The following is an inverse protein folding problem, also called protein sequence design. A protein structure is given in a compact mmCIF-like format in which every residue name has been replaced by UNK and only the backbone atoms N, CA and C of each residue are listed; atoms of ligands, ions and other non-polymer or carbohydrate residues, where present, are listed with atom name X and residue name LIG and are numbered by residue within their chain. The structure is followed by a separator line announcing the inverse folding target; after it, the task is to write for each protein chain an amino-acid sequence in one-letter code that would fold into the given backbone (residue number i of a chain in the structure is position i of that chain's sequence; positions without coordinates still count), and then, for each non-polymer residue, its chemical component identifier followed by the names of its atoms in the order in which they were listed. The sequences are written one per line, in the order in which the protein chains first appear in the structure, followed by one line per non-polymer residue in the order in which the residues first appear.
data_IF_071988160426
#
_entry.id   IF_071988160426
#
_cell.length_a   1.000
_cell.length_b   1.000
_cell.length_c   1.000
_cell.angle_alpha   90.00
_cell.angle_beta   90.00
_cell.angle_gamma   90.00
#
_symmetry.space_group_name_H-M   'P 1'
#
loop_
_entity.id
_entity.type
_entity.pdbx_description
1 polymer ?
#
# COMPACT_ATOMS: atom_id res chain seq x y z
N UNK A 1 -23.35 -57.30 1.20
CA UNK A 1 -23.28 -56.39 2.23
C UNK A 1 -21.90 -55.08 2.40
N UNK A 2 -22.29 -54.09 1.85
CA UNK A 2 -21.41 -52.76 1.52
C UNK A 2 -21.43 -51.88 2.86
N UNK A 3 -19.82 -52.06 3.30
CA UNK A 3 -20.02 -50.91 4.15
C UNK A 3 -19.08 -49.88 3.47
N UNK A 4 -19.86 -48.99 3.58
CA UNK A 4 -19.34 -47.11 3.02
C UNK A 4 -18.38 -47.03 3.96
N UNK A 5 -17.37 -46.11 3.63
CA UNK A 5 -16.27 -45.68 4.40
C UNK A 5 -16.66 -44.20 4.52
N UNK A 6 -16.41 -43.61 5.78
CA UNK A 6 -17.30 -42.80 6.50
C UNK A 6 -16.05 -42.03 6.21
N UNK A 7 -15.86 -40.85 5.17
CA UNK A 7 -14.98 -40.08 4.20
C UNK A 7 -15.29 -38.53 5.41
N UNK A 8 -14.16 -38.61 6.13
CA UNK A 8 -14.46 -37.49 7.18
C UNK A 8 -13.74 -35.69 6.22
N UNK A 9 -14.41 -35.32 5.69
CA UNK A 9 -13.73 -34.75 5.03
C UNK A 9 -13.26 -32.94 5.71
N UNK A 10 -12.45 -33.01 6.68
CA UNK A 10 -11.60 -31.65 7.00
C UNK A 10 -12.02 -30.42 6.27
N UNK A 11 -13.21 -30.04 6.67
CA UNK A 11 -13.16 -28.37 6.13
C UNK A 11 -12.09 -27.65 7.03
N UNK A 12 -11.00 -27.66 6.85
CA UNK A 12 -9.99 -26.63 7.48
C UNK A 12 -9.52 -25.63 6.27
N UNK A 13 -9.93 -24.74 5.46
CA UNK A 13 -9.59 -23.46 5.14
C UNK A 13 -10.75 -23.02 4.37
N UNK A 14 -11.16 -21.84 4.77
CA UNK A 14 -11.55 -20.76 4.21
C UNK A 14 -11.98 -19.33 5.01
N UNK A 15 -11.99 -19.22 6.38
CA UNK A 15 -12.11 -18.25 7.21
C UNK A 15 -10.48 -17.22 8.16
N UNK A 16 -9.74 -17.31 6.95
CA UNK A 16 -9.06 -16.96 7.47
C UNK A 16 -7.74 -15.40 6.58
N UNK A 17 -8.62 -15.18 5.78
CA UNK A 17 -7.77 -14.57 4.95
C UNK A 17 -8.72 -13.06 5.11
N UNK A 18 -9.71 -12.73 5.62
CA UNK A 18 -10.53 -11.93 6.05
C UNK A 18 -10.20 -10.43 6.99
N UNK A 19 -9.23 -10.63 7.65
CA UNK A 19 -8.59 -9.99 9.09
C UNK A 19 -7.46 -8.89 8.88
N UNK A 20 -7.37 -8.33 7.58
CA UNK A 20 -6.84 -7.27 7.32
C UNK A 20 -6.49 -6.94 5.83
N UNK A 21 -8.13 -6.70 5.42
CA UNK A 21 -7.75 -5.83 4.64
C UNK A 21 -7.54 -4.37 4.73
N UNK A 22 -6.49 -3.48 4.02
CA UNK A 22 -6.72 -2.41 4.71
C UNK A 22 -7.71 -1.26 4.02
N UNK A 23 -8.45 -0.84 5.10
CA UNK A 23 -9.31 -0.24 5.21
C UNK A 23 -8.92 1.70 4.80
N UNK A 24 -9.31 2.26 3.80
CA UNK A 24 -8.99 3.32 3.32
C UNK A 24 -10.19 4.17 3.43
N UNK A 25 -10.34 5.97 3.47
CA UNK A 25 -10.95 6.87 3.50
C UNK A 25 -10.93 7.56 1.93
N UNK A 26 -11.33 8.31 1.31
CA UNK A 26 -11.06 9.29 0.30
C UNK A 26 -11.66 10.35 1.22
N UNK A 27 -10.14 10.79 1.27
CA UNK A 27 -10.52 12.66 2.02
C UNK A 27 -10.43 13.30 1.22
N UNK A 28 -10.07 13.21 -0.30
CA UNK A 28 -10.51 14.53 -1.26
C UNK A 28 -10.40 13.51 -2.59
N UNK A 29 -11.28 13.80 -3.42
CA UNK A 29 -11.64 13.65 -4.91
C UNK A 29 -12.06 14.92 -5.60
N UNK A 30 -11.01 15.43 -6.03
CA UNK A 30 -10.99 16.73 -7.22
C UNK A 30 -10.85 15.95 -8.68
N UNK A 31 -11.58 16.83 -9.61
CA UNK A 31 -11.06 17.13 -11.26
C UNK A 31 -10.30 17.77 -11.36
N UNK A 32 -9.21 18.15 -11.78
CA UNK A 32 -8.34 19.21 -12.16
C UNK A 32 -8.01 19.11 -13.29
N UNK A 33 -7.21 20.56 -14.10
CA UNK A 33 -7.21 20.52 -15.62
C UNK A 33 -6.41 19.39 -16.07
N UNK A 34 -6.63 18.22 -16.98
CA UNK A 34 -6.22 17.01 -17.18
C UNK A 34 -6.12 15.73 -16.06
N UNK A 35 -6.18 15.94 -14.75
CA UNK A 35 -6.22 14.68 -14.15
C UNK A 35 -7.07 14.84 -12.94
N UNK A 36 -7.56 13.65 -12.61
CA UNK A 36 -8.59 13.38 -11.24
C UNK A 36 -7.50 13.01 -10.15
N UNK A 37 -7.57 13.73 -9.60
CA UNK A 37 -6.69 14.09 -7.94
C UNK A 37 -7.64 12.76 -6.81
N UNK A 38 -7.10 12.20 -6.42
CA UNK A 38 -7.46 11.53 -5.21
C UNK A 38 -7.06 11.74 -3.90
N UNK A 39 -7.06 11.64 -3.18
CA UNK A 39 -6.02 11.72 -1.25
C UNK A 39 -6.83 10.69 -0.55
N UNK A 40 -5.94 9.49 -0.51
CA UNK A 40 -6.60 8.26 0.33
C UNK A 40 -5.32 8.45 1.74
N UNK A 41 -6.69 7.77 3.49
CA UNK A 41 -5.95 7.57 3.73
C UNK A 41 -6.60 6.17 4.80
N UNK A 42 -5.47 6.07 5.50
CA UNK A 42 -5.79 4.30 6.06
C UNK A 42 -6.59 5.22 7.44
N UNK A 43 -7.61 3.91 7.24
CA UNK A 43 -9.04 4.43 8.97
C UNK A 43 -9.41 3.21 8.61
N UNK A 44 -8.36 2.41 10.09
CA UNK A 44 -8.84 0.80 10.23
C UNK A 44 -10.00 0.31 10.61
N UNK A 45 -11.16 1.78 11.09
CA UNK A 45 -12.10 1.10 12.08
C UNK A 45 -13.63 1.24 10.88
N UNK A 46 -13.28 2.12 9.80
CA UNK A 46 -14.27 2.70 9.07
C UNK A 46 -13.98 2.97 7.39
N UNK A 47 -12.97 2.32 7.19
CA UNK A 47 -12.87 2.19 5.86
C UNK A 47 -13.06 1.50 5.10
N UNK A 48 -13.14 1.95 4.00
CA UNK A 48 -13.30 0.87 2.52
C UNK A 48 -12.10 0.08 1.86
N UNK A 49 -12.40 -0.97 1.07
CA UNK A 49 -11.06 -1.10 0.33
C UNK A 49 -10.85 -0.15 -0.47
N UNK A 50 -9.45 -0.42 -1.06
CA UNK A 50 -8.65 0.35 -1.63
C UNK A 50 -9.55 0.27 -3.40
N UNK A 51 -10.24 -0.53 -3.85
CA UNK A 51 -10.60 -1.14 -4.67
C UNK A 51 -12.09 -0.21 -4.95
N UNK A 52 -12.86 -0.76 -4.00
CA UNK A 52 -14.11 0.21 -3.90
C UNK A 52 -14.10 1.53 -3.55
N UNK A 53 -13.36 2.39 -2.99
CA UNK A 53 -13.09 3.43 -2.74
C UNK A 53 -12.67 3.74 -4.43
N UNK A 54 -12.02 3.82 -4.83
CA UNK A 54 -11.29 3.79 -6.40
C UNK A 54 -12.59 3.94 -7.14
N UNK A 55 -13.12 2.74 -7.50
CA UNK A 55 -14.64 2.25 -8.41
C UNK A 55 -15.47 2.83 -8.61
N UNK A 56 -15.77 3.03 -7.13
CA UNK A 56 -16.42 4.55 -6.64
C UNK A 56 -16.19 6.24 -7.28
N UNK A 57 -14.97 6.80 -7.43
CA UNK A 57 -14.47 7.81 -7.95
C UNK A 57 -15.06 8.65 -9.26
N UNK A 58 -14.94 6.96 -10.14
CA UNK A 58 -15.31 7.09 -11.64
C UNK A 58 -14.12 7.86 -12.38
N UNK A 59 -13.05 7.71 -12.50
CA UNK A 59 -11.76 8.61 -12.90
C UNK A 59 -12.12 8.31 -13.93
N UNK A 60 -11.93 9.27 -14.78
CA UNK A 60 -12.20 9.85 -16.76
C UNK A 60 -11.20 10.29 -17.09
N UNK A 61 -10.48 11.52 -16.38
CA UNK A 61 -9.16 11.83 -17.35
C UNK A 61 -8.32 11.17 -17.47
N UNK A 62 -7.20 11.82 -18.75
CA UNK A 62 -6.16 11.25 -19.24
C UNK A 62 -5.34 11.16 -18.17
N UNK A 63 -4.89 11.56 -16.67
CA UNK A 63 -3.90 11.18 -15.79
C UNK A 63 -4.68 10.97 -14.22
N UNK A 64 -4.19 10.42 -13.82
CA UNK A 64 -4.64 9.95 -12.11
C UNK A 64 -3.67 10.52 -11.23
N UNK A 65 -3.67 10.67 -9.83
CA UNK A 65 -2.97 11.33 -9.12
C UNK A 65 -3.22 10.70 -7.53
N UNK A 66 -2.57 9.88 -6.92
CA UNK A 66 -2.84 9.36 -6.09
C UNK A 66 -2.21 9.96 -4.71
N UNK A 67 -2.58 10.75 -3.79
CA UNK A 67 -1.88 10.69 -2.53
C UNK A 67 -2.10 9.96 -1.36
N UNK A 68 -1.27 9.16 -1.07
CA UNK A 68 -1.40 8.64 -0.08
C UNK A 68 -1.12 9.27 1.16
N UNK A 69 -2.08 9.22 1.91
CA UNK A 69 -1.18 10.05 3.55
C UNK A 69 -2.21 9.15 4.96
N UNK A 70 -0.99 9.43 5.89
CA UNK A 70 -0.97 8.96 6.91
C UNK A 70 -0.15 7.61 7.26
N UNK A 71 -0.42 6.93 8.16
CA UNK A 71 0.17 5.55 8.57
C UNK A 71 -0.54 4.71 7.68
N UNK A 72 0.84 3.28 7.47
CA UNK A 72 -0.15 2.47 6.67
C UNK A 72 -0.78 1.24 7.50
N UNK A 73 -1.38 0.36 6.78
CA UNK A 73 -2.20 -0.54 8.22
C UNK A 73 -1.52 -1.81 8.53
N UNK A 74 -1.55 -2.43 9.84
CA UNK A 74 -0.57 -3.74 10.22
C UNK A 74 0.33 -4.40 9.09
N UNK A 75 -0.61 -4.74 8.35
CA UNK A 75 0.11 -5.73 7.09
C UNK A 75 0.91 -5.37 6.52
N UNK A 76 0.95 -3.68 6.06
CA UNK A 76 1.85 -3.17 4.70
C UNK A 76 3.17 -2.54 5.78
N UNK A 77 2.84 -2.09 6.89
CA UNK A 77 3.91 -2.30 8.01
C UNK A 77 4.55 -3.42 7.89
N UNK A 78 4.25 -4.31 8.18
CA UNK A 78 5.07 -5.71 8.55
C UNK A 78 5.81 -6.08 7.40
N UNK A 79 4.62 -6.14 5.74
CA UNK A 79 5.77 -6.14 4.75
C UNK A 79 6.90 -5.05 4.76
N UNK A 80 6.87 -4.50 4.76
CA UNK A 80 7.73 -2.73 4.95
C UNK A 80 9.15 -3.43 5.52
N UNK A 81 8.53 -3.94 6.79
CA UNK A 81 9.85 -3.99 7.48
C UNK A 81 10.93 -5.34 7.56
N UNK A 82 10.46 -6.53 6.88
CA UNK A 82 10.59 -8.02 6.52
C UNK A 82 11.19 -7.38 5.51
N UNK A 83 11.20 -6.69 3.93
CA UNK A 83 11.57 -6.32 3.51
C UNK A 83 12.99 -5.05 3.67
N UNK A 84 13.06 -4.89 4.97
CA UNK A 84 14.48 -4.29 5.26
C UNK A 84 15.27 -4.81 5.97
N UNK A 85 14.84 -6.15 6.86
CA UNK A 85 15.51 -7.34 7.75
C UNK A 85 16.12 -8.27 6.43
N UNK A 86 15.75 -8.09 5.37
CA UNK A 86 16.41 -9.28 4.28
C UNK A 86 17.36 -8.29 3.41
N UNK A 87 17.49 -6.88 3.55
CA UNK A 87 18.63 -6.36 2.58
C UNK A 87 19.14 -5.23 2.77
N UNK A 88 18.95 -4.76 4.58
CA UNK A 88 19.13 -3.65 5.18
C UNK A 88 20.61 -4.33 6.48
N UNK A 89 21.36 -4.39 6.55
CA UNK A 89 22.32 -5.27 8.15
C UNK A 89 21.79 -4.39 9.13
N UNK A 90 21.90 -5.65 9.87
CA UNK A 90 21.34 -5.69 11.38
C UNK A 90 21.50 -4.47 12.22
N UNK A 91 22.60 -4.27 12.43
CA UNK A 91 23.40 -3.03 13.20
C UNK A 91 22.31 -1.56 12.31
N UNK A 92 22.75 -1.82 11.80
CA UNK A 92 21.97 -0.19 10.49
C UNK A 92 20.09 0.10 10.93
N UNK A 93 19.89 -1.11 11.15
CA UNK A 93 18.21 -1.54 11.03
C UNK A 93 18.08 -1.38 12.94
N UNK A 94 18.94 -1.39 13.38
CA UNK A 94 18.62 -1.11 14.77
C UNK A 94 19.10 0.00 15.27
N UNK A 95 19.90 0.75 14.56
CA UNK A 95 20.26 2.04 14.95
C UNK A 95 19.05 3.49 14.19
N UNK A 96 18.14 2.85 13.02
CA UNK A 96 17.57 3.31 13.00
C UNK A 96 16.15 3.47 13.27
N UNK A 97 15.86 2.37 13.95
CA UNK A 97 14.49 2.03 14.70
C UNK A 97 15.03 3.10 16.37
N UNK A 98 16.24 2.59 16.56
CA UNK A 98 15.88 3.74 17.89
C UNK A 98 16.08 4.91 17.68
N UNK A 99 16.10 5.59 16.37
CA UNK A 99 16.05 7.00 15.88
C UNK A 99 14.73 7.75 15.63
N UNK A 100 14.52 8.86 16.28
CA UNK A 100 12.85 9.36 15.63
C UNK A 100 13.39 10.39 15.17
N UNK A 101 13.03 10.82 13.96
CA UNK A 101 12.93 12.05 13.33
C UNK A 101 12.34 11.80 11.92
N UNK A 102 11.72 12.62 11.02
CA UNK A 102 11.81 12.85 9.65
C UNK A 102 12.94 12.75 8.63
N UNK A 103 12.34 12.39 7.52
CA UNK A 103 12.65 12.17 5.76
C UNK A 103 14.55 12.53 5.97
N UNK A 104 14.66 14.01 7.08
CA UNK A 104 16.30 14.18 6.78
C UNK A 104 17.53 13.41 7.49
N UNK A 105 16.65 12.79 8.71
CA UNK A 105 17.73 12.15 9.96
C UNK A 105 18.08 11.00 8.83
N UNK A 106 19.43 10.90 9.03
CA UNK A 106 20.93 10.15 8.76
C UNK A 106 20.56 8.98 8.96
N UNK A 107 20.11 8.30 10.21
CA UNK A 107 19.86 7.46 10.88
C UNK A 107 18.91 6.34 10.06
N UNK A 108 18.36 7.44 9.56
CA UNK A 108 16.93 6.97 8.95
C UNK A 108 16.79 6.91 7.39
N UNK A 109 18.02 7.19 6.75
CA UNK A 109 18.08 7.43 5.64
C UNK A 109 18.24 5.83 4.47
N UNK A 110 18.77 4.96 5.52
CA UNK A 110 19.24 3.34 5.05
C UNK A 110 17.87 2.92 4.23
N UNK A 111 16.93 3.34 5.43
CA UNK A 111 15.60 2.86 5.44
C UNK A 111 14.81 3.82 4.09
N UNK A 112 14.92 4.87 4.03
CA UNK A 112 14.42 6.11 3.16
C UNK A 112 14.84 6.00 1.96
N UNK A 113 15.96 5.30 1.44
CA UNK A 113 16.70 5.11 0.24
C UNK A 113 16.25 3.93 -0.29
N UNK A 114 15.71 2.68 0.51
CA UNK A 114 15.42 1.40 0.20
C UNK A 114 13.40 1.99 0.01
N UNK A 115 13.12 3.01 0.56
CA UNK A 115 11.66 2.66 0.67
C UNK A 115 10.99 2.33 -0.95
N UNK A 116 11.23 2.90 -1.76
CA UNK A 116 10.71 2.82 -2.99
C UNK A 116 10.35 1.37 -3.55
N UNK A 117 11.71 0.75 -3.35
CA UNK A 117 12.22 -1.05 -3.61
C UNK A 117 10.85 -1.61 -2.79
N UNK A 118 11.18 -1.07 -1.29
CA UNK A 118 10.27 -2.15 -0.23
C UNK A 118 8.56 -2.00 -0.02
N UNK A 119 8.39 -0.60 -0.83
CA UNK A 119 6.70 -0.59 -1.02
C UNK A 119 6.24 -1.51 -2.26
N UNK A 120 7.41 -1.33 -3.51
CA UNK A 120 6.84 -1.73 -4.21
C UNK A 120 6.41 -3.12 -4.59
N UNK A 121 7.31 -3.79 -3.53
CA UNK A 121 7.16 -5.37 -2.87
C UNK A 121 5.78 -5.80 -2.42
N UNK A 122 5.37 -4.72 -1.38
CA UNK A 122 3.90 -4.55 -0.24
C UNK A 122 2.97 -5.49 -1.88
N UNK A 123 1.95 -6.24 -0.73
CA UNK A 123 0.64 -6.86 -1.20
C UNK A 123 -0.37 -5.10 -1.83
N UNK A 124 -0.18 -4.32 -1.07
CA UNK A 124 -0.91 -3.01 -0.94
C UNK A 124 -0.69 -2.54 -2.38
N UNK A 125 0.60 -2.59 -2.80
CA UNK A 125 1.00 -1.67 -3.89
C UNK A 125 0.53 -2.61 -4.85
N UNK A 126 0.69 -3.64 -4.79
CA UNK A 126 0.45 -4.85 -6.11
C UNK A 126 -0.98 -4.65 -6.48
N UNK A 127 -1.89 -4.54 -5.11
CA UNK A 127 -3.39 -4.23 -5.33
C UNK A 127 -3.25 -2.37 -5.78
N UNK A 128 -3.31 -1.72 -6.08
CA UNK A 128 -3.24 -0.12 -6.42
C UNK A 128 -2.66 -0.51 -8.16
N UNK A 129 -1.21 -1.09 -8.21
CA UNK A 129 -1.16 -1.69 -9.50
C UNK A 129 -2.30 -1.88 -10.33
N UNK A 130 -2.47 -3.05 -9.96
CA UNK A 130 -3.83 -3.87 -10.17
C UNK A 130 -4.93 -3.11 -10.75
N UNK A 131 -5.10 -2.95 -10.08
CA UNK A 131 -6.71 -1.49 -9.78
C UNK A 131 -6.51 -0.85 -11.31
N UNK A 132 -5.47 0.12 -10.84
CA UNK A 132 -4.87 1.09 -12.04
C UNK A 132 -5.15 0.39 -12.94
N UNK A 133 -4.21 -0.81 -13.15
CA UNK A 133 -4.28 -1.30 -14.66
C UNK A 133 -5.82 -1.86 -15.27
N UNK A 134 -6.15 -1.97 -14.21
CA UNK A 134 -7.79 -2.64 -14.89
C UNK A 134 -8.92 -1.75 -15.22
N UNK A 135 -8.57 -0.29 -14.82
CA UNK A 135 -9.04 1.03 -15.17
C UNK A 135 -7.84 1.78 -16.80
N UNK A 136 -7.23 0.99 -16.92
CA UNK A 136 -6.20 1.24 -18.16
C UNK A 136 -5.21 2.58 -17.93
N UNK A 137 -4.74 2.28 -16.56
CA UNK A 137 -3.45 3.65 -16.49
C UNK A 137 -2.58 3.02 -15.92
N UNK A 138 -1.29 3.39 -16.68
CA UNK A 138 0.02 3.31 -16.04
C UNK A 138 0.71 3.89 -15.16
N UNK A 139 1.22 3.38 -13.88
CA UNK A 139 2.15 4.42 -13.04
C UNK A 139 3.30 4.61 -13.62
N UNK A 140 3.42 5.79 -14.16
CA UNK A 140 4.66 6.81 -14.53
C UNK A 140 5.77 6.76 -12.95
N UNK A 141 5.34 7.59 -12.33
CA UNK A 141 6.20 8.40 -10.98
C UNK A 141 5.72 7.88 -9.50
N UNK A 142 6.67 7.70 -8.44
CA UNK A 142 6.65 7.71 -6.90
C UNK A 142 6.91 8.59 -6.75
N UNK A 143 6.83 9.54 -5.97
CA UNK A 143 7.34 10.49 -5.19
C UNK A 143 6.98 10.81 -3.72
N UNK A 144 7.27 11.43 -2.80
CA UNK A 144 7.32 11.45 -1.84
C UNK A 144 7.98 12.20 -0.93
N UNK A 145 7.00 12.59 -0.23
CA UNK A 145 7.25 14.54 0.75
C UNK A 145 7.46 13.63 2.26
N UNK A 146 7.24 13.35 2.63
CA UNK A 146 7.46 12.76 4.44
C UNK A 146 8.12 10.91 4.04
N UNK A 147 8.46 11.07 5.31
CA UNK A 147 8.54 9.34 5.75
C UNK A 147 9.35 10.08 7.16
N UNK A 148 8.55 8.81 8.13
CA UNK A 148 8.81 8.86 9.70
C UNK A 148 8.96 7.63 10.18
N UNK A 149 9.23 7.41 10.91
CA UNK A 149 9.64 6.16 11.82
C UNK A 149 9.31 6.40 13.02
N UNK A 150 8.45 5.79 13.76
CA UNK A 150 7.88 5.57 15.29
C UNK A 150 8.82 4.75 15.81
N UNK A 151 9.53 5.09 16.97
CA UNK A 151 10.54 4.07 17.22
C UNK A 151 9.81 3.21 18.53
N UNK A 152 8.32 3.84 18.97
CA UNK A 152 7.71 3.14 19.95
C UNK A 152 6.72 2.61 19.26
N UNK A 153 5.81 2.48 18.20
CA UNK A 153 5.02 1.53 18.01
C UNK A 153 6.05 0.71 16.91
N UNK A 154 6.98 1.12 16.32
CA UNK A 154 7.78 0.36 15.09
C UNK A 154 6.45 0.49 13.92
N UNK A 155 6.31 1.38 13.44
CA UNK A 155 5.37 2.08 12.13
C UNK A 155 6.20 2.81 12.01
N UNK A 156 6.25 2.88 10.50
CA UNK A 156 6.41 4.15 9.55
C UNK A 156 5.25 5.15 9.55
N UNK A 157 5.25 6.37 10.38
CA UNK A 157 3.88 6.74 10.18
C UNK A 157 3.43 7.68 9.80
N UNK A 158 4.07 8.43 8.65
CA UNK A 158 3.73 9.23 7.82
C UNK A 158 4.49 9.29 6.12
N UNK A 159 4.48 8.35 5.59
CA UNK A 159 4.28 7.94 4.43
C UNK A 159 3.30 9.13 3.40
N UNK A 160 3.70 10.54 3.06
CA UNK A 160 2.95 11.47 2.05
C UNK A 160 3.66 10.81 0.61
N UNK A 161 3.13 9.98 0.45
CA UNK A 161 3.19 8.98 -1.16
C UNK A 161 2.40 9.80 -2.33
N UNK A 162 3.12 10.14 -3.46
CA UNK A 162 2.71 10.26 -4.88
C UNK A 162 2.90 9.08 -5.82
N UNK A 163 1.32 9.07 -6.22
CA UNK A 163 1.43 7.99 -7.23
C UNK A 163 1.14 8.66 -8.56
N UNK A 164 1.88 8.96 -9.67
CA UNK A 164 1.24 9.58 -10.76
C UNK A 164 0.89 8.57 -11.76
N UNK A 165 -0.24 8.55 -12.40
CA UNK A 165 -0.06 6.76 -13.55
C UNK A 165 -1.44 8.14 -14.45
N UNK A 166 -1.26 7.88 -16.17
CA UNK A 166 -1.58 7.87 -16.97
C UNK A 166 -2.14 7.06 -17.99
N UNK A 167 -3.13 7.06 -18.30
CA UNK A 167 -4.34 6.38 -19.50
C UNK A 167 -3.46 6.10 -19.98
N UNK A 168 -3.48 4.68 -20.49
CA UNK A 168 -3.22 4.20 -21.68
C UNK A 168 -3.93 4.57 -23.11
N UNK A 169 -3.80 4.56 -24.02
CA UNK A 169 -4.12 4.43 -25.38
C UNK A 169 -4.93 3.32 -25.66
N UNK A 170 -4.59 2.02 -24.61
CA UNK A 170 -4.52 0.55 -25.68
C UNK A 170 -4.80 -0.16 -23.38
N UNK A 171 -5.66 -0.44 -23.66
CA UNK A 171 -5.52 -1.58 -22.26
C UNK A 171 -5.15 -2.93 -22.63
N UNK A 172 -4.55 -3.81 -22.01
CA UNK A 172 -3.69 -4.62 -21.85
C UNK A 172 -4.93 -5.69 -21.13
N UNK A 173 -5.79 -5.69 -21.22
CA UNK A 173 -6.57 -6.82 -19.96
C UNK A 173 -5.56 -8.05 -20.50
N UNK A 174 -5.01 -8.60 -19.03
CA UNK A 174 -4.54 -9.94 -19.19
C UNK A 174 -5.53 -10.77 -18.53
#
# INVERSE_FOLDING_TARGET
MTKNSVLIIVFFSLFMSNIYASHYKLSKNEKRDGYDFFEFQYYPDKGKSFKDVFDSSKATQKAVYLRMLGEFSPKTNKELFSYYEKHIPQAVMKKALKSSGNMHNPAIQPLNNMFDKAFKTTSFFKEIISIMEKHCYKLKKIEREKFNINTKTLRILQPDIWLYFDKLSKCNQK
#
